data_IF_333783677826
#
_entry.id   IF_333783677826
#
_cell.length_a   1.000
_cell.length_b   1.000
_cell.length_c   1.000
_cell.angle_alpha   90.00
_cell.angle_beta   90.00
_cell.angle_gamma   90.00
#
_symmetry.space_group_name_H-M   'P 1'
#
loop_
_entity.id
_entity.type
_entity.pdbx_description
1 polymer ?
#
# COMPACT_ATOMS: atom_id res chain seq x y z
N UNK A 1 71.86 -30.14 -3.90
CA UNK A 1 72.01 -28.47 -5.19
C UNK A 1 71.08 -27.92 -4.20
N UNK A 2 71.57 -26.29 -4.10
CA UNK A 2 70.86 -25.56 -3.72
C UNK A 2 70.01 -24.74 -4.22
N UNK A 3 68.59 -25.26 -3.80
CA UNK A 3 67.15 -24.15 -4.42
C UNK A 3 67.73 -22.33 -3.69
N UNK A 4 67.85 -21.88 -5.35
CA UNK A 4 67.90 -20.79 -4.91
C UNK A 4 67.12 -19.53 -4.83
N UNK A 5 66.64 -19.70 -2.65
CA UNK A 5 65.37 -18.86 -2.70
C UNK A 5 64.86 -17.51 -2.91
N UNK A 6 66.15 -16.69 -4.15
CA UNK A 6 65.53 -15.70 -4.87
C UNK A 6 64.71 -15.69 -6.09
N UNK A 7 64.33 -17.23 -6.44
CA UNK A 7 63.56 -17.25 -7.48
C UNK A 7 62.19 -17.75 -6.88
N UNK A 8 62.41 -18.81 -5.72
CA UNK A 8 61.21 -19.01 -4.89
C UNK A 8 60.27 -17.87 -4.58
N UNK A 9 60.65 -16.97 -4.31
CA UNK A 9 60.10 -15.33 -3.35
C UNK A 9 59.34 -14.85 -4.95
N UNK A 10 59.90 -14.77 -5.69
CA UNK A 10 59.30 -13.92 -7.10
C UNK A 10 58.20 -15.01 -7.90
N UNK A 11 58.42 -16.17 -7.27
CA UNK A 11 56.87 -16.74 -7.85
C UNK A 11 55.69 -17.10 -6.76
N UNK A 12 56.09 -17.31 -5.54
CA UNK A 12 55.06 -16.43 -4.65
C UNK A 12 54.19 -15.29 -4.00
N UNK A 13 55.03 -14.21 -4.86
CA UNK A 13 54.11 -13.25 -5.24
C UNK A 13 53.67 -12.44 -6.07
N UNK A 14 53.15 -13.83 -6.89
CA UNK A 14 52.59 -13.25 -7.91
C UNK A 14 51.24 -14.01 -8.49
N UNK A 15 50.75 -14.27 -7.24
CA UNK A 15 49.41 -15.11 -6.42
C UNK A 15 49.05 -14.21 -5.42
N UNK A 16 48.39 -12.88 -5.41
CA UNK A 16 47.10 -12.06 -5.03
C UNK A 16 45.94 -11.62 -6.25
N UNK A 17 46.48 -11.46 -6.87
CA UNK A 17 45.54 -10.93 -7.83
C UNK A 17 44.71 -11.59 -9.14
N UNK A 18 44.41 -13.24 -8.72
CA UNK A 18 43.11 -14.35 -9.20
C UNK A 18 42.39 -14.45 -7.77
N UNK A 19 42.05 -13.69 -7.40
CA UNK A 19 41.13 -13.80 -5.75
C UNK A 19 39.93 -12.64 -5.89
N UNK A 20 40.08 -11.63 -6.86
CA UNK A 20 38.81 -10.58 -6.82
C UNK A 20 38.20 -10.71 -7.95
N UNK A 21 37.83 -11.79 -8.85
CA UNK A 21 37.12 -12.29 -9.76
C UNK A 21 36.25 -13.20 -9.53
N UNK A 22 36.09 -13.50 -7.73
CA UNK A 22 34.80 -14.31 -7.10
C UNK A 22 33.80 -13.30 -6.29
N UNK A 23 33.50 -12.27 -6.74
CA UNK A 23 32.80 -11.62 -6.33
C UNK A 23 31.19 -11.59 -7.27
N UNK A 24 31.03 -13.13 -7.02
CA UNK A 24 29.55 -13.32 -7.47
C UNK A 24 28.15 -12.27 -7.09
N UNK A 25 28.73 -11.01 -7.74
CA UNK A 25 27.81 -9.98 -7.92
C UNK A 25 26.28 -10.03 -7.58
N UNK A 26 26.11 -9.66 -6.51
CA UNK A 26 24.62 -9.38 -6.41
C UNK A 26 23.86 -8.09 -7.48
N UNK A 27 25.10 -7.12 -7.13
CA UNK A 27 24.80 -6.09 -8.17
C UNK A 27 24.13 -6.64 -9.66
N UNK A 28 25.09 -6.81 -10.14
CA UNK A 28 24.78 -7.43 -11.79
C UNK A 28 23.21 -8.70 -11.86
N UNK A 29 23.18 -9.31 -10.86
CA UNK A 29 21.74 -9.42 -10.54
C UNK A 29 20.62 -8.99 -10.45
N UNK A 30 21.21 -7.55 -9.95
CA UNK A 30 19.86 -6.82 -9.80
C UNK A 30 19.79 -5.55 -10.82
N UNK A 31 21.21 -5.50 -12.12
CA UNK A 31 20.91 -4.94 -13.11
C UNK A 31 20.19 -5.48 -14.03
N UNK A 32 20.69 -7.07 -14.06
CA UNK A 32 19.66 -7.83 -14.93
C UNK A 32 18.22 -8.03 -15.02
N UNK A 33 18.09 -7.77 -13.47
CA UNK A 33 17.09 -8.20 -13.06
C UNK A 33 15.61 -6.77 -13.53
N UNK A 34 16.56 -5.46 -12.93
CA UNK A 34 16.14 -4.29 -13.49
C UNK A 34 16.03 -3.70 -15.20
N UNK A 35 17.11 -3.94 -15.96
CA UNK A 35 16.40 -4.09 -17.54
C UNK A 35 15.59 -5.35 -17.68
N UNK A 36 14.90 -6.36 -17.20
CA UNK A 36 13.86 -7.46 -17.64
C UNK A 36 13.04 -6.89 -16.99
N UNK A 37 12.64 -6.16 -15.79
CA UNK A 37 11.40 -5.67 -15.30
C UNK A 37 11.07 -4.58 -16.50
N UNK A 38 11.82 -3.32 -16.28
CA UNK A 38 11.16 -2.62 -17.27
C UNK A 38 10.96 -3.06 -19.13
N UNK A 39 11.41 -3.51 -19.61
CA UNK A 39 11.84 -4.49 -20.61
C UNK A 39 9.85 -4.69 -21.04
N UNK A 40 9.52 -5.83 -19.71
CA UNK A 40 8.43 -6.56 -19.79
C UNK A 40 7.30 -5.83 -19.28
N UNK A 41 7.42 -4.56 -19.01
CA UNK A 41 6.12 -3.78 -18.75
C UNK A 41 6.17 -3.08 -19.93
N UNK A 42 7.25 -2.26 -20.69
CA UNK A 42 7.07 -1.30 -21.78
C UNK A 42 6.65 -2.70 -23.34
N UNK A 43 6.69 -3.75 -22.95
CA UNK A 43 6.48 -4.33 -23.87
C UNK A 43 5.10 -4.66 -23.64
N UNK A 44 4.06 -4.85 -22.64
CA UNK A 44 3.30 -5.20 -21.92
C UNK A 44 1.98 -4.31 -22.55
N UNK A 45 2.80 -3.26 -21.95
CA UNK A 45 1.81 -1.62 -21.95
C UNK A 45 2.00 -0.55 -22.82
N UNK A 46 3.27 -0.72 -23.62
CA UNK A 46 3.49 -0.01 -24.93
C UNK A 46 3.99 1.58 -24.09
N UNK A 47 4.37 1.49 -23.05
CA UNK A 47 5.22 2.92 -22.11
C UNK A 47 6.18 3.15 -21.44
N UNK A 48 7.06 3.80 -21.57
CA UNK A 48 7.89 3.47 -20.52
C UNK A 48 8.37 3.92 -18.99
N UNK A 49 9.11 2.73 -18.58
CA UNK A 49 8.89 2.97 -16.84
C UNK A 49 10.49 3.37 -16.33
N UNK A 50 10.34 4.11 -15.13
CA UNK A 50 11.74 3.49 -13.86
C UNK A 50 11.36 3.02 -12.86
N UNK A 51 12.28 2.59 -11.80
CA UNK A 51 12.45 1.79 -11.01
C UNK A 51 12.86 2.67 -9.74
N UNK A 52 11.87 2.87 -8.56
CA UNK A 52 12.78 3.10 -7.77
C UNK A 52 13.33 2.75 -7.07
N UNK A 53 12.95 0.96 -6.41
CA UNK A 53 13.40 0.40 -5.82
C UNK A 53 13.94 -0.66 -6.72
N UNK A 54 14.65 -1.60 -5.97
CA UNK A 54 14.89 -3.23 -6.35
C UNK A 54 15.47 -4.29 -5.21
N UNK A 55 14.93 -4.91 -4.84
CA UNK A 55 16.14 -6.18 -4.04
C UNK A 55 14.90 -7.08 -3.32
N UNK A 56 15.63 -8.16 -2.31
CA UNK A 56 14.79 -8.98 -1.68
C UNK A 56 13.52 -8.51 -0.26
N UNK A 57 13.04 -8.12 -1.21
CA UNK A 57 11.78 -7.65 0.34
C UNK A 57 11.25 -8.65 1.20
N UNK A 58 10.69 -8.44 2.33
CA UNK A 58 10.09 -8.83 3.46
C UNK A 58 8.49 -9.97 2.60
N UNK A 59 8.18 -10.80 2.84
CA UNK A 59 6.83 -11.56 2.65
C UNK A 59 6.49 -12.02 1.67
N UNK A 60 7.66 -12.88 1.39
CA UNK A 60 7.19 -13.98 0.41
C UNK A 60 6.57 -15.04 0.72
N UNK A 61 5.52 -15.19 -0.69
CA UNK A 61 4.94 -16.89 -0.85
C UNK A 61 5.90 -17.69 -1.18
N UNK A 62 6.97 -17.09 -1.87
CA UNK A 62 7.84 -18.23 -2.44
C UNK A 62 9.37 -16.89 -2.59
N UNK A 63 10.53 -17.88 -2.08
CA UNK A 63 11.93 -16.85 -2.14
C UNK A 63 12.44 -17.38 -3.20
N UNK A 64 11.28 -17.23 -4.49
CA UNK A 64 12.27 -17.67 -5.98
C UNK A 64 11.80 -16.22 -6.54
N UNK A 65 11.47 -14.75 -6.68
CA UNK A 65 11.21 -14.14 -7.23
C UNK A 65 11.99 -12.66 -6.57
N UNK A 66 12.48 -11.62 -7.03
CA UNK A 66 13.24 -10.33 -7.00
C UNK A 66 12.34 -9.67 -6.92
N UNK A 67 11.75 -8.75 -6.11
CA UNK A 67 11.11 -7.29 -5.56
C UNK A 67 11.32 -6.35 -6.21
N UNK A 68 10.56 -5.49 -7.08
CA UNK A 68 11.30 -3.99 -7.09
C UNK A 68 9.51 -3.30 -7.45
N UNK A 69 9.75 -2.14 -6.90
CA UNK A 69 8.77 -0.92 -6.91
C UNK A 69 8.85 -0.06 -8.58
N UNK A 70 7.88 0.03 -8.88
CA UNK A 70 8.82 0.54 -10.65
C UNK A 70 6.88 1.68 -10.41
N UNK A 71 7.36 2.96 -11.27
CA UNK A 71 6.04 4.01 -11.44
C UNK A 71 6.54 4.57 -12.88
N UNK A 72 5.52 4.53 -13.78
CA UNK A 72 5.45 4.79 -15.28
C UNK A 72 6.59 6.55 -15.89
N UNK A 73 6.63 6.71 -16.50
CA UNK A 73 7.65 8.02 -16.51
C UNK A 73 6.57 8.96 -16.81
N UNK A 74 5.64 8.56 -17.07
CA UNK A 74 4.19 9.32 -17.82
C UNK A 74 3.71 10.18 -16.50
N UNK A 75 3.51 9.72 -15.38
CA UNK A 75 2.96 9.84 -14.01
C UNK A 75 3.79 9.31 -13.05
N UNK A 76 4.50 10.29 -12.45
CA UNK A 76 5.43 9.73 -11.18
C UNK A 76 4.50 9.28 -9.75
N UNK A 77 3.24 9.99 -9.96
CA UNK A 77 2.27 9.54 -8.73
C UNK A 77 2.15 8.09 -8.58
N UNK A 78 1.89 7.11 -10.00
CA UNK A 78 1.64 5.57 -9.84
C UNK A 78 2.94 4.95 -9.83
N UNK A 79 2.90 4.42 -8.63
CA UNK A 79 3.89 3.21 -7.85
C UNK A 79 3.43 1.78 -7.82
N UNK A 80 3.82 0.96 -7.97
CA UNK A 80 3.46 0.06 -8.00
C UNK A 80 4.50 -1.51 -7.87
N UNK A 81 3.97 -2.52 -7.20
CA UNK A 81 5.04 -3.51 -6.95
C UNK A 81 4.89 -4.26 -8.22
N UNK A 82 6.09 -5.04 -8.78
CA UNK A 82 6.99 -6.51 -9.46
C UNK A 82 7.80 -6.64 -9.00
N UNK A 83 7.37 -8.66 -9.28
CA UNK A 83 8.12 -9.31 -9.16
C UNK A 83 8.85 -10.34 -10.39
N UNK A 84 10.11 -10.50 -10.51
CA UNK A 84 10.72 -11.13 -11.30
C UNK A 84 11.04 -12.38 -10.81
N UNK A 85 10.74 -13.45 -11.53
CA UNK A 85 11.63 -14.56 -11.12
C UNK A 85 13.17 -14.61 -11.11
N UNK A 86 13.93 -15.08 -9.88
CA UNK A 86 15.65 -15.26 -9.99
C UNK A 86 16.39 -15.69 -11.54
N UNK A 87 15.65 -16.72 -11.95
CA UNK A 87 15.63 -16.98 -13.65
C UNK A 87 15.46 -16.13 -14.90
N UNK A 88 14.69 -14.66 -14.05
CA UNK A 88 14.33 -13.98 -14.82
C UNK A 88 13.25 -14.02 -16.16
N UNK A 89 12.71 -15.30 -16.18
CA UNK A 89 11.78 -15.71 -17.38
C UNK A 89 10.81 -14.83 -17.27
N UNK A 90 10.21 -15.25 -15.92
CA UNK A 90 8.74 -14.14 -15.64
C UNK A 90 8.42 -13.11 -14.57
N UNK A 91 7.75 -11.95 -15.35
CA UNK A 91 7.94 -11.14 -14.85
C UNK A 91 6.28 -11.05 -13.92
N UNK A 92 6.08 -10.71 -12.94
CA UNK A 92 4.39 -10.18 -12.14
C UNK A 92 5.08 -8.75 -12.06
N UNK A 93 3.19 -8.04 -12.11
CA UNK A 93 3.25 -6.84 -12.11
C UNK A 93 1.55 -6.42 -11.63
N UNK A 94 1.54 -5.32 -10.53
CA UNK A 94 0.23 -5.45 -9.78
C UNK A 94 -0.29 -3.54 -10.62
N UNK A 95 0.20 -3.49 -11.82
CA UNK A 95 0.27 -1.91 -12.80
C UNK A 95 -1.42 -2.15 -12.64
N UNK A 96 -2.20 -2.98 -13.10
CA UNK A 96 -3.22 -2.73 -13.62
C UNK A 96 -4.17 -2.74 -12.16
N UNK A 97 -3.67 -3.06 -10.94
CA UNK A 97 -4.35 -3.19 -9.91
C UNK A 97 -4.20 -1.33 -9.90
N UNK A 98 -3.51 -0.80 -9.75
CA UNK A 98 -3.11 0.54 -9.47
C UNK A 98 -3.83 1.69 -10.02
N UNK A 99 -3.87 1.08 -11.64
CA UNK A 99 -4.78 2.03 -12.24
C UNK A 99 -6.24 1.91 -12.48
N UNK A 100 -6.51 0.52 -12.22
CA UNK A 100 -8.31 0.48 -11.91
C UNK A 100 -8.86 1.21 -10.39
N UNK A 101 -7.88 1.21 -9.36
CA UNK A 101 -8.32 1.91 -8.03
C UNK A 101 -7.66 3.56 -8.44
N UNK A 102 -6.88 3.74 -9.41
CA UNK A 102 -7.52 5.45 -9.24
C UNK A 102 -8.08 5.80 -10.03
N UNK A 103 -8.79 4.88 -11.32
CA UNK A 103 -9.80 5.54 -12.02
C UNK A 103 -11.52 5.31 -11.05
N UNK A 104 -11.27 4.94 -10.16
CA UNK A 104 -12.33 5.06 -9.34
C UNK A 104 -12.43 5.66 -8.15
N UNK A 105 -10.91 6.54 -8.01
CA UNK A 105 -10.69 7.63 -6.76
C UNK A 105 -11.97 8.63 -6.90
N UNK A 106 -12.21 9.17 -7.67
CA UNK A 106 -13.02 10.29 -7.56
C UNK A 106 -14.68 9.63 -7.48
N UNK A 107 -15.22 8.88 -8.20
CA UNK A 107 -16.39 8.41 -8.31
C UNK A 107 -16.55 8.38 -6.66
N UNK A 108 -15.92 7.10 -5.74
CA UNK A 108 -15.55 7.24 -4.41
C UNK A 108 -16.25 8.05 -3.66
N UNK A 109 -14.71 8.85 -3.84
CA UNK A 109 -14.58 10.22 -3.29
C UNK A 109 -15.73 11.23 -3.29
N UNK A 110 -16.70 11.45 -4.29
CA UNK A 110 -17.89 11.33 -4.44
C UNK A 110 -19.03 11.12 -3.45
N UNK A 111 -19.15 9.83 -3.14
CA UNK A 111 -19.92 8.86 -2.42
C UNK A 111 -19.96 9.18 -1.37
N UNK A 112 -18.00 9.24 -0.65
CA UNK A 112 -17.82 9.66 0.58
C UNK A 112 -18.06 10.60 1.04
N UNK A 113 -18.10 11.70 0.27
CA UNK A 113 -18.59 13.12 0.54
C UNK A 113 -20.07 13.29 0.57
N UNK A 114 -21.01 12.71 0.15
CA UNK A 114 -22.28 12.43 0.60
C UNK A 114 -23.03 11.94 1.99
N UNK A 115 -21.63 11.31 2.65
CA UNK A 115 -21.99 10.93 4.22
C UNK A 115 -20.92 11.36 4.89
N UNK A 116 -19.72 12.13 4.75
CA UNK A 116 -18.69 12.60 5.35
C UNK A 116 -18.03 13.92 4.45
N UNK A 117 -18.90 15.17 4.46
CA UNK A 117 -18.61 16.05 3.40
C UNK A 117 -16.82 16.41 3.48
N UNK A 118 -16.66 16.21 4.60
CA UNK A 118 -14.65 16.27 4.25
C UNK A 118 -14.16 15.18 3.97
N UNK A 119 -14.52 14.03 3.49
CA UNK A 119 -14.32 12.69 3.13
C UNK A 119 -12.83 13.26 2.21
N UNK A 120 -11.69 12.31 2.44
CA UNK A 120 -10.66 12.24 1.25
C UNK A 120 -10.50 10.83 1.39
N UNK A 121 -10.27 10.44 0.10
CA UNK A 121 -10.08 9.18 -0.15
C UNK A 121 -8.50 8.49 -0.50
N UNK A 122 -8.26 7.16 -0.19
CA UNK A 122 -7.40 6.02 -0.85
C UNK A 122 -7.91 5.05 -1.32
N UNK A 123 -7.59 4.49 -2.46
CA UNK A 123 -7.91 2.91 -3.02
C UNK A 123 -6.92 2.23 -3.29
N UNK A 124 -6.69 1.10 -3.10
CA UNK A 124 -5.77 0.18 -3.87
C UNK A 124 -6.99 -0.73 -3.58
N UNK A 125 -6.20 -1.76 -4.52
CA UNK A 125 -6.92 -3.35 -5.01
C UNK A 125 -5.98 -4.43 -4.68
N UNK A 126 -6.26 -5.30 -4.18
CA UNK A 126 -5.15 -6.57 -3.86
C UNK A 126 -5.91 -7.72 -4.47
N UNK A 127 -5.31 -8.28 -5.64
CA UNK A 127 -5.56 -9.41 -6.24
C UNK A 127 -4.89 -10.38 -5.63
N UNK A 128 -4.56 -10.33 -4.33
CA UNK A 128 -3.73 -11.43 -3.32
C UNK A 128 -2.76 -12.14 -4.20
N UNK A 129 -2.97 -13.74 -4.91
CA UNK A 129 -1.89 -14.33 -5.10
C UNK A 129 -1.98 -14.15 -6.77
N UNK A 130 -2.86 -13.81 -7.51
CA UNK A 130 -3.06 -13.57 -8.55
C UNK A 130 -2.55 -11.89 -8.86
N UNK A 131 -1.87 -12.38 -10.28
CA UNK A 131 -1.39 -11.08 -11.16
C UNK A 131 -2.42 -10.97 -12.18
N UNK A 132 -2.47 -9.55 -12.55
CA UNK A 132 -2.73 -9.35 -13.96
C UNK A 132 -2.32 -9.52 -14.63
N UNK A 133 -2.98 -10.48 -15.93
CA UNK A 133 -2.18 -10.32 -17.26
C UNK A 133 -3.09 -9.73 -18.19
N UNK A 134 -4.18 -9.06 -18.31
CA UNK A 134 -4.86 -7.84 -19.34
C UNK A 134 -4.16 -6.50 -19.42
N UNK A 135 -4.69 -5.87 -19.85
CA UNK A 135 -3.60 -4.43 -20.22
C UNK A 135 -4.39 -3.34 -20.60
N UNK A 136 -5.71 -3.69 -20.53
CA UNK A 136 -7.10 -2.52 -20.94
C UNK A 136 -6.87 -1.66 -19.11
N UNK A 137 -6.25 -0.49 -19.69
CA UNK A 137 -6.03 0.77 -18.42
C UNK A 137 -7.28 1.01 -18.59
N UNK A 138 -8.26 1.14 -18.82
CA UNK A 138 -9.80 1.83 -18.59
C UNK A 138 -10.45 0.44 -18.14
N UNK A 139 -10.45 -0.14 -17.93
CA UNK A 139 -10.87 -1.46 -16.89
C UNK A 139 -12.13 -0.90 -15.95
N UNK A 140 -13.06 -1.18 -16.19
CA UNK A 140 -14.05 -0.69 -14.96
C UNK A 140 -13.50 -1.59 -13.80
N UNK A 141 -13.55 -1.29 -12.25
CA UNK A 141 -13.55 -2.10 -11.36
C UNK A 141 -14.35 -3.41 -11.41
N UNK A 142 -15.71 -3.76 -11.93
CA UNK A 142 -16.72 -4.68 -12.09
C UNK A 142 -16.19 -5.51 -13.09
N UNK A 143 -15.70 -5.04 -14.55
CA UNK A 143 -14.42 -5.94 -15.12
C UNK A 143 -13.48 -6.67 -14.46
N UNK A 144 -12.57 -5.47 -13.62
CA UNK A 144 -11.61 -6.21 -13.30
C UNK A 144 -11.62 -7.46 -12.13
N UNK A 145 -13.06 -7.15 -11.28
CA UNK A 145 -13.80 -8.40 -9.92
C UNK A 145 -13.95 -9.69 -11.14
N UNK A 146 -14.45 -9.65 -12.39
CA UNK A 146 -14.92 -10.65 -12.97
C UNK A 146 -13.91 -11.44 -13.67
N UNK A 147 -12.64 -10.75 -13.31
CA UNK A 147 -11.20 -10.67 -14.05
C UNK A 147 -10.74 -11.80 -13.19
N UNK A 148 -10.72 -10.80 -11.95
CA UNK A 148 -9.63 -11.33 -10.69
C UNK A 148 -10.78 -11.55 -9.57
N UNK A 149 -11.14 -12.56 -9.97
CA UNK A 149 -12.45 -12.45 -8.53
C UNK A 149 -11.70 -12.82 -7.13
N UNK A 150 -10.35 -13.13 -7.19
CA UNK A 150 -9.73 -13.06 -5.47
C UNK A 150 -9.16 -11.82 -4.98
N UNK A 151 -9.30 -10.82 -6.33
CA UNK A 151 -10.02 -9.07 -5.89
C UNK A 151 -10.39 -8.72 -4.60
N UNK A 152 -9.77 -8.00 -3.99
CA UNK A 152 -9.77 -7.09 -2.51
C UNK A 152 -10.30 -5.25 -2.97
N UNK A 153 -10.73 -4.52 -2.94
CA UNK A 153 -10.76 -3.17 -2.68
C UNK A 153 -10.28 -2.76 -1.76
N UNK A 154 -9.36 -2.14 -1.15
CA UNK A 154 -9.41 -1.52 0.04
C UNK A 154 -9.50 -0.21 -0.03
N UNK A 155 -10.29 0.95 0.68
CA UNK A 155 -11.00 1.98 0.45
C UNK A 155 -10.56 3.02 2.43
N UNK A 156 -10.11 3.67 2.11
CA UNK A 156 -9.97 4.73 3.30
C UNK A 156 -10.50 5.52 3.10
N UNK A 157 -10.95 6.30 4.23
CA UNK A 157 -12.18 7.39 3.90
C UNK A 157 -11.33 8.19 5.00
N UNK A 158 -10.37 9.16 5.08
CA UNK A 158 -9.96 10.03 5.77
C UNK A 158 -10.89 11.24 6.42
N UNK A 159 -11.02 11.38 7.34
CA UNK A 159 -11.93 12.83 8.07
C UNK A 159 -11.22 13.32 8.93
N UNK A 160 -11.73 15.09 8.99
CA UNK A 160 -11.35 15.86 10.60
C UNK A 160 -11.99 14.95 11.82
N UNK A 161 -11.60 14.90 12.64
CA UNK A 161 -12.37 14.52 13.64
C UNK A 161 -13.00 15.80 14.53
N UNK A 162 -12.35 16.74 14.36
CA UNK A 162 -13.12 17.64 14.76
C UNK A 162 -14.85 18.22 14.07
N UNK A 163 -14.68 17.62 13.26
CA UNK A 163 -16.42 17.88 12.88
C UNK A 163 -17.62 16.51 13.09
N UNK A 164 -16.89 15.75 14.07
CA UNK A 164 -17.71 14.08 14.54
C UNK A 164 -17.58 14.06 16.12
N UNK A 165 -16.37 14.49 16.47
CA UNK A 165 -16.24 14.14 17.82
C UNK A 165 -16.21 15.55 18.63
N UNK A 166 -16.72 15.36 19.76
CA UNK A 166 -16.99 16.59 20.55
C UNK A 166 -16.06 17.08 21.64
N UNK A 167 -15.88 18.63 21.93
CA UNK A 167 -14.62 18.87 23.20
C UNK A 167 -14.13 17.52 24.06
N UNK A 168 -15.51 16.89 24.41
CA UNK A 168 -15.38 15.77 25.58
C UNK A 168 -14.53 14.72 24.77
N UNK A 169 -14.42 15.07 23.49
CA UNK A 169 -13.89 13.40 22.63
C UNK A 169 -14.78 12.21 22.96
N UNK A 170 -16.10 12.60 22.74
CA UNK A 170 -17.22 11.98 22.43
C UNK A 170 -17.93 11.74 21.11
N UNK A 171 -18.49 10.86 20.77
CA UNK A 171 -19.54 10.49 19.14
C UNK A 171 -20.36 9.77 19.40
N UNK A 172 -21.50 10.15 18.91
CA UNK A 172 -23.05 9.92 18.38
C UNK A 172 -22.62 8.71 17.88
N UNK A 173 -21.98 7.30 18.28
CA UNK A 173 -22.10 6.21 17.74
C UNK A 173 -22.72 5.54 16.38
N UNK A 174 -24.22 5.96 17.29
CA UNK A 174 -25.31 5.58 16.73
C UNK A 174 -25.55 6.04 15.42
N UNK A 175 -25.11 7.57 15.11
CA UNK A 175 -25.70 8.21 14.33
C UNK A 175 -24.58 7.92 13.06
N UNK A 176 -23.37 7.48 13.68
CA UNK A 176 -22.23 7.34 12.84
C UNK A 176 -22.19 6.35 12.34
N UNK A 177 -22.71 4.60 12.69
CA UNK A 177 -23.26 3.43 12.53
C UNK A 177 -24.21 3.43 11.20
N UNK A 178 -25.01 4.45 11.35
CA UNK A 178 -25.75 4.69 9.96
C UNK A 178 -25.40 5.00 9.01
N UNK A 179 -24.50 6.03 9.28
CA UNK A 179 -23.29 6.93 7.99
C UNK A 179 -22.85 5.37 7.56
N UNK A 180 -21.97 4.76 8.00
CA UNK A 180 -21.27 3.14 7.51
C UNK A 180 -22.08 2.75 6.68
N UNK A 181 -23.50 2.12 7.55
CA UNK A 181 -24.76 1.82 6.36
C UNK A 181 -24.81 2.45 5.13
N UNK A 182 -24.99 3.81 5.60
CA UNK A 182 -25.66 4.37 4.54
C UNK A 182 -24.44 4.58 2.92
N UNK A 183 -22.92 4.53 3.65
CA UNK A 183 -21.91 4.12 2.47
C UNK A 183 -22.29 3.10 1.92
N UNK A 184 -21.59 2.22 2.65
CA UNK A 184 -21.78 0.45 2.00
C UNK A 184 -23.46 0.37 1.11
N UNK A 185 -23.97 0.69 1.33
CA UNK A 185 -25.10 0.35 0.45
C UNK A 185 -24.98 1.44 -1.09
N UNK A 186 -24.68 2.48 -0.90
CA UNK A 186 -24.15 3.54 -2.12
C UNK A 186 -22.50 3.01 -2.70
N UNK A 187 -21.88 2.38 -2.25
CA UNK A 187 -20.93 1.44 -2.29
C UNK A 187 -21.48 0.59 -3.47
N UNK A 188 -22.49 -0.56 -2.74
CA UNK A 188 -22.83 -1.89 -3.78
C UNK A 188 -24.02 -1.21 -4.48
N UNK A 189 -24.35 -0.40 -4.59
CA UNK A 189 -25.63 0.44 -5.68
C UNK A 189 -24.72 1.11 -7.15
N UNK A 190 -23.44 1.13 -6.71
CA UNK A 190 -22.79 1.37 -7.80
C UNK A 190 -21.07 0.47 -8.02
N UNK A 191 -21.64 -0.93 -7.42
CA UNK A 191 -20.68 -2.25 -7.61
C UNK A 191 -19.24 -2.09 -7.14
N UNK A 192 -19.44 -1.64 -6.34
CA UNK A 192 -18.14 -1.62 -5.36
C UNK A 192 -17.97 -2.47 -4.43
N UNK A 193 -18.40 -3.78 -4.75
CA UNK A 193 -18.48 -4.68 -4.01
C UNK A 193 -17.11 -5.31 -3.45
N UNK A 194 -16.62 -6.57 -2.64
CA UNK A 194 -15.87 -6.76 -2.16
C UNK A 194 -14.59 -5.75 -1.89
N UNK A 195 -14.98 -4.90 -0.89
CA UNK A 195 -14.73 -4.17 -0.40
C UNK A 195 -14.27 -3.92 1.15
N UNK A 196 -12.83 -3.93 1.40
CA UNK A 196 -12.63 -3.49 2.98
C UNK A 196 -13.12 -1.90 3.45
N UNK A 197 -13.48 -1.39 3.74
CA UNK A 197 -13.71 -0.03 4.14
C UNK A 197 -13.36 0.26 5.72
N UNK A 198 -12.08 1.48 5.43
CA UNK A 198 -11.31 1.80 7.32
C UNK A 198 -12.15 3.58 7.22
N UNK A 199 -12.93 3.99 8.18
CA UNK A 199 -13.03 5.47 8.14
C UNK A 199 -12.08 5.71 9.07
N UNK A 200 -11.22 6.47 9.15
CA UNK A 200 -10.20 7.23 9.64
C UNK A 200 -10.07 8.68 10.46
N UNK A 201 -10.53 8.77 11.54
CA UNK A 201 -10.84 10.05 11.93
C UNK A 201 -9.90 11.07 12.47
N UNK A 202 -9.05 11.46 12.05
CA UNK A 202 -7.94 12.33 12.21
C UNK A 202 -7.94 13.43 12.61
N UNK A 203 -7.04 13.69 13.67
CA UNK A 203 -6.67 15.29 14.16
C UNK A 203 -6.72 16.29 13.64
N UNK A 204 -6.90 17.34 13.67
CA UNK A 204 -6.91 18.51 13.03
C UNK A 204 -5.79 18.75 12.31
N UNK A 205 -4.46 18.68 13.10
CA UNK A 205 -3.10 18.59 12.47
C UNK A 205 -2.83 17.62 11.45
N UNK A 206 -3.22 16.32 12.39
CA UNK A 206 -3.19 15.04 10.65
C UNK A 206 -3.79 15.85 9.50
N UNK A 207 -5.05 16.01 9.43
CA UNK A 207 -5.67 15.59 8.26
C UNK A 207 -5.58 17.04 7.72
N UNK A 208 -4.79 18.32 8.26
CA UNK A 208 -4.20 19.82 7.75
C UNK A 208 -3.25 19.14 6.87
N UNK A 209 -2.55 17.94 6.61
CA UNK A 209 -0.94 17.24 5.96
C UNK A 209 -1.62 16.15 5.10
N UNK A 210 -2.57 16.10 5.05
CA UNK A 210 -3.11 14.58 4.11
C UNK A 210 -2.27 14.85 2.56
N UNK A 211 -3.13 16.07 2.17
CA UNK A 211 -2.67 16.35 0.48
C UNK A 211 -0.64 16.48 0.71
N UNK A 212 0.03 16.89 1.68
CA UNK A 212 0.84 16.88 1.52
C UNK A 212 2.01 15.68 2.01
N UNK A 213 1.31 14.34 2.68
CA UNK A 213 1.69 13.03 3.14
C UNK A 213 1.38 12.20 1.65
N UNK A 214 0.05 13.01 0.99
CA UNK A 214 -0.44 11.90 -0.18
C UNK A 214 0.81 12.15 -1.68
N UNK A 215 1.16 13.03 -1.39
CA UNK A 215 1.80 13.28 -2.19
C UNK A 215 3.94 13.06 -2.54
N UNK A 216 3.75 12.43 -1.17
CA UNK A 216 5.13 12.07 -0.86
C UNK A 216 4.99 10.36 -0.82
N UNK A 217 4.12 9.82 -0.72
CA UNK A 217 3.40 8.48 -0.49
C UNK A 217 2.07 8.12 -1.03
N UNK A 218 2.31 6.96 -1.44
CA UNK A 218 1.05 5.99 -1.29
C UNK A 218 -0.04 5.33 -0.20
N UNK A 219 0.90 5.24 0.72
CA UNK A 219 0.44 4.23 2.18
C UNK A 219 0.74 5.78 2.79
N UNK A 220 -0.69 6.57 3.40
CA UNK A 220 -0.67 7.42 4.63
C UNK A 220 -0.75 7.09 5.79
N UNK A 221 -1.69 5.75 5.72
CA UNK A 221 -1.75 4.88 7.42
C UNK A 221 -0.48 5.13 7.73
N UNK A 222 0.53 4.34 6.86
CA UNK A 222 1.90 3.90 7.62
C UNK A 222 2.73 5.29 8.15
N UNK A 223 2.65 6.04 7.12
CA UNK A 223 2.94 7.52 7.72
C UNK A 223 2.75 7.46 9.01
N UNK A 224 1.48 8.25 9.47
CA UNK A 224 0.43 8.32 10.59
C UNK A 224 0.41 7.57 11.56
N UNK A 225 0.90 6.20 11.61
CA UNK A 225 1.10 5.17 12.32
C UNK A 225 2.53 5.38 12.84
N UNK A 226 2.93 5.77 11.79
CA UNK A 226 4.94 5.87 12.46
C UNK A 226 5.02 7.17 13.33
N UNK A 227 4.43 8.06 12.91
CA UNK A 227 4.41 9.43 13.35
C UNK A 227 4.60 9.21 15.16
N UNK A 228 3.50 8.60 15.04
CA UNK A 228 2.02 8.12 16.41
C UNK A 228 3.12 7.48 17.12
N UNK A 229 3.66 6.49 16.73
CA UNK A 229 4.52 5.18 17.52
C UNK A 229 5.78 6.03 17.88
N UNK A 230 6.40 6.84 16.68
CA UNK A 230 7.72 7.05 17.39
C UNK A 230 8.06 8.55 17.68
N UNK A 231 7.32 9.86 17.45
CA UNK A 231 7.13 10.96 17.82
C UNK A 231 6.08 11.48 18.71
N UNK A 232 4.56 10.31 18.91
CA UNK A 232 3.85 10.53 20.34
C UNK A 232 2.94 11.51 19.90
N UNK A 233 2.96 11.69 18.47
CA UNK A 233 1.66 12.63 18.09
C UNK A 233 0.51 11.81 17.48
N UNK A 234 -0.51 12.23 18.46
CA UNK A 234 -2.22 11.64 18.43
C UNK A 234 -2.52 11.94 16.56
N UNK A 235 -2.43 11.13 15.56
CA UNK A 235 -3.00 11.33 14.25
C UNK A 235 -4.08 10.78 14.18
N UNK A 236 -4.79 9.86 14.46
CA UNK A 236 -6.17 8.91 14.79
C UNK A 236 -6.23 9.00 15.96
N UNK A 237 -7.48 9.43 16.18
CA UNK A 237 -8.59 9.78 17.15
C UNK A 237 -9.60 8.85 17.15
N UNK A 238 -9.86 8.30 16.33
CA UNK A 238 -10.73 7.01 15.77
C UNK A 238 -10.49 5.90 14.71
N UNK A 239 -10.61 4.81 14.77
CA UNK A 239 -10.94 4.46 13.11
C UNK A 239 -12.26 3.26 13.44
N UNK A 240 -12.73 3.40 12.58
CA UNK A 240 -13.76 2.01 12.28
C UNK A 240 -13.81 1.97 10.68
N UNK A 241 -14.47 0.17 10.10
CA UNK A 241 -14.70 -0.22 9.27
C UNK A 241 -15.36 -1.50 9.28
N UNK A 242 -15.32 -1.57 7.66
CA UNK A 242 -16.60 -2.59 7.71
C UNK A 242 -15.78 -3.69 6.25
N UNK A 243 -16.44 -5.23 5.63
CA UNK A 243 -16.32 -5.45 5.05
C UNK A 243 -17.73 -5.57 4.36
N UNK A 244 -17.84 -5.13 2.87
CA UNK A 244 -18.66 -5.17 1.73
C UNK A 244 -18.06 -6.61 1.02
N UNK A 245 -19.38 -7.32 1.31
CA UNK A 245 -18.75 -8.95 0.61
C UNK A 245 -19.36 -8.90 -0.63
N UNK A 246 -19.34 -9.72 -1.18
CA UNK A 246 -19.92 -9.67 -3.00
C UNK A 246 -21.28 -9.74 -3.35
N UNK A 247 -22.15 -10.01 -2.45
CA UNK A 247 -23.33 -10.21 -2.09
C UNK A 247 -24.14 -8.70 -1.56
N UNK A 248 -23.10 -8.01 -1.06
CA UNK A 248 -23.25 -6.48 -1.15
C UNK A 248 -24.00 -6.50 0.85
N UNK A 249 -23.60 -7.65 1.56
CA UNK A 249 -23.44 -8.03 2.95
C UNK A 249 -22.52 -7.30 3.60
N UNK A 250 -22.80 -6.54 4.56
CA UNK A 250 -21.78 -5.97 5.58
C UNK A 250 -21.58 -7.19 6.16
N UNK A 251 -19.53 -7.67 6.42
CA UNK A 251 -19.63 -8.17 7.53
C UNK A 251 -19.75 -8.40 8.70
N UNK A 252 -20.11 -6.59 9.24
CA UNK A 252 -19.93 -5.94 10.66
C UNK A 252 -21.49 -5.99 11.15
N UNK A 253 -21.74 -6.15 12.28
CA UNK A 253 -23.25 -5.64 12.87
C UNK A 253 -22.66 -4.87 14.09
N UNK A 254 -23.67 -4.13 14.08
CA UNK A 254 -23.88 -3.12 14.92
C UNK A 254 -23.07 -2.90 16.15
N UNK A 255 -23.29 -3.45 16.90
CA UNK A 255 -22.62 -4.48 18.00
C UNK A 255 -21.01 -4.31 17.84
N UNK A 256 -20.16 -5.06 16.52
CA UNK A 256 -19.50 -5.17 16.46
C UNK A 256 -18.50 -3.41 15.57
N UNK A 257 -19.59 -3.02 15.95
CA UNK A 257 -19.06 -0.95 15.18
C UNK A 257 -18.71 -0.80 17.06
N UNK A 258 -20.03 -0.71 17.60
CA UNK A 258 -19.65 -0.04 19.41
C UNK A 258 -18.63 -0.85 19.69
N UNK A 259 -18.17 -2.03 19.59
CA UNK A 259 -16.99 -2.51 20.16
C UNK A 259 -15.49 -1.67 19.77
N UNK A 260 -15.82 -1.73 18.73
CA UNK A 260 -14.48 -0.95 17.97
C UNK A 260 -14.50 0.35 18.49
N UNK A 261 -15.40 1.17 18.58
CA UNK A 261 -15.52 2.81 19.16
C UNK A 261 -14.83 2.05 20.72
N UNK A 262 -15.77 1.79 21.15
CA UNK A 262 -14.51 1.70 22.63
C UNK A 262 -13.88 1.25 22.70
N UNK A 263 -12.96 0.48 22.20
CA UNK A 263 -11.21 0.17 22.32
C UNK A 263 -10.77 1.50 21.53
N UNK A 264 -11.08 2.24 20.58
CA UNK A 264 -10.83 3.59 20.56
C UNK A 264 -10.52 4.37 21.42
N UNK A 265 -11.98 4.75 21.92
CA UNK A 265 -12.49 5.64 22.93
C UNK A 265 -11.29 5.49 23.97
N UNK A 266 -11.23 4.22 24.32
CA UNK A 266 -10.15 3.48 25.94
C UNK A 266 -8.74 4.11 25.22
N UNK A 267 -8.44 4.53 24.10
CA UNK A 267 -6.68 3.89 23.68
C UNK A 267 -6.54 6.04 23.45
N UNK A 268 -7.67 6.55 23.19
CA UNK A 268 -7.71 7.92 23.00
C UNK A 268 -7.29 8.74 24.56
N UNK A 269 -8.41 8.09 25.20
CA UNK A 269 -8.40 8.78 26.86
C UNK A 269 -6.93 7.87 27.72
N UNK A 270 -6.49 6.52 27.19
CA UNK A 270 -5.22 6.49 27.63
C UNK A 270 -4.15 7.73 27.23
N UNK A 271 -4.44 8.08 26.20
CA UNK A 271 -3.39 8.95 25.12
C UNK A 271 -3.29 9.76 25.62
N UNK A 272 -5.00 10.92 26.81
CA UNK A 272 -4.83 11.93 26.64
C UNK A 272 -4.45 12.07 28.60
N UNK A 273 -4.42 10.86 29.13
CA UNK A 273 -4.08 11.02 30.47
C UNK A 273 -2.29 10.87 30.49
N UNK A 274 -1.65 9.81 29.70
CA UNK A 274 -0.36 9.56 29.70
C UNK A 274 0.13 10.89 29.23
N UNK A 275 -0.22 12.10 28.37
CA UNK A 275 0.41 13.19 27.40
C UNK A 275 -0.25 14.92 28.70
N UNK A 276 -1.49 14.51 29.68
CA UNK A 276 -1.54 15.39 30.16
C UNK A 276 -0.80 15.45 31.62
N UNK A 277 -0.13 14.73 31.97
CA UNK A 277 0.60 14.30 33.34
C UNK A 277 1.98 15.06 33.23
N UNK A 278 2.48 15.68 32.17
CA UNK A 278 3.76 16.09 31.49
C UNK A 278 3.85 17.39 32.11
#
# INVERSE_FOLDING_TARGET
MKIDYRKAVMILMLLPLITLLGCGSKGGQYENASARILKALEEKYGEEFELDKIGAGSGTMNDNTIKATVRPKSDPRIVFDVEVTKDLKKVYDKYLNVIVAQSNLAPITDLARQVWSDGRVEISNDTVLTYPTHTDRDMTYEKFLELYPSNWQVIFVFVNASNYIDENGEMNEDAEIEKYKSFAKLLEANKYVKSGVSIVYLSEQAYGRLDSIQQETVNVEQVLYKEQEEEGLLNSVTRNGFDLLENGELSKSDNAFKETFSVWRESRQKYIRDKGEE
#
